data_IF_261941230672
#
_entry.id   IF_261941230672
#
_cell.length_a   1.000
_cell.length_b   1.000
_cell.length_c   1.000
_cell.angle_alpha   90.00
_cell.angle_beta   90.00
_cell.angle_gamma   90.00
#
_symmetry.space_group_name_H-M   'P 1'
#
loop_
_entity.id
_entity.type
_entity.pdbx_description
1 polymer ?
#
# COMPACT_ATOMS: atom_id res chain seq x y z
N UNK A 1 8.24 11.03 -3.01
CA UNK A 1 7.02 10.39 -1.47
C UNK A 1 7.65 10.28 -0.62
N UNK A 2 7.37 11.21 0.44
CA UNK A 2 7.77 11.60 1.91
C UNK A 2 6.72 11.05 2.81
N UNK A 3 7.35 10.13 3.32
CA UNK A 3 6.37 9.50 4.80
C UNK A 3 5.62 10.60 5.55
N UNK A 4 4.42 10.59 5.53
CA UNK A 4 3.67 11.12 6.45
C UNK A 4 3.51 10.09 7.87
N UNK A 5 3.79 10.74 9.23
CA UNK A 5 4.00 10.01 10.53
C UNK A 5 3.15 11.08 11.44
N UNK A 6 1.57 10.70 11.65
CA UNK A 6 0.67 11.59 12.19
C UNK A 6 1.00 11.27 13.56
N UNK A 7 1.07 12.30 14.70
CA UNK A 7 1.01 12.09 16.26
C UNK A 7 1.07 11.17 16.48
N UNK A 8 1.36 10.09 17.53
CA UNK A 8 0.98 9.00 18.33
C UNK A 8 1.51 7.89 16.99
N UNK A 9 2.18 7.97 16.12
CA UNK A 9 1.68 6.47 15.25
C UNK A 9 2.88 5.52 16.18
N UNK A 10 2.37 4.22 16.56
CA UNK A 10 2.93 3.41 17.03
C UNK A 10 4.31 3.26 16.07
N UNK A 11 5.93 3.01 16.97
CA UNK A 11 6.50 2.47 16.71
C UNK A 11 6.52 0.66 15.83
N UNK A 12 7.35 0.59 15.15
CA UNK A 12 7.45 -0.81 14.33
C UNK A 12 6.09 -0.94 13.56
N UNK A 13 5.54 0.08 12.92
CA UNK A 13 4.63 -0.30 11.62
C UNK A 13 5.68 -1.06 10.77
N UNK A 14 4.51 -2.66 10.57
CA UNK A 14 4.98 -3.28 8.99
C UNK A 14 4.16 -2.36 7.60
N UNK A 15 4.46 -1.03 8.06
CA UNK A 15 4.10 -0.39 6.66
C UNK A 15 3.79 1.59 7.19
N UNK A 16 3.56 2.06 6.06
CA UNK A 16 4.08 3.82 6.35
C UNK A 16 2.50 3.95 6.16
N UNK A 17 2.30 4.33 7.37
CA UNK A 17 0.69 5.16 7.34
C UNK A 17 0.27 5.91 6.51
N UNK A 18 0.74 7.16 5.51
CA UNK A 18 0.47 7.87 4.73
C UNK A 18 2.09 8.21 4.17
N UNK A 19 1.73 8.60 2.61
CA UNK A 19 2.75 9.68 1.69
C UNK A 19 1.97 10.24 0.73
N UNK A 20 2.68 11.57 1.19
CA UNK A 20 2.40 12.28 -0.02
C UNK A 20 3.43 12.15 -1.34
N UNK A 21 3.20 12.20 -2.46
CA UNK A 21 3.86 11.86 -3.52
C UNK A 21 4.25 13.46 -4.07
N UNK A 22 5.74 13.68 -4.81
CA UNK A 22 5.98 14.38 -5.81
C UNK A 22 5.43 15.29 -6.26
N UNK A 23 5.09 16.44 -6.31
CA UNK A 23 3.94 16.80 -7.19
C UNK A 23 4.46 16.54 -9.00
N UNK A 24 5.58 16.24 -9.31
CA UNK A 24 6.16 15.72 -10.77
C UNK A 24 5.71 14.08 -11.10
N UNK A 25 5.73 13.75 -10.30
CA UNK A 25 5.57 12.12 -10.06
C UNK A 25 3.90 11.82 -10.74
N UNK A 26 3.92 10.54 -11.49
CA UNK A 26 3.08 9.86 -12.10
C UNK A 26 2.81 9.05 -11.60
N UNK A 27 1.43 8.84 -11.03
CA UNK A 27 1.01 7.29 -10.42
C UNK A 27 0.48 6.32 -11.70
N UNK A 28 1.13 5.03 -11.48
CA UNK A 28 1.22 4.13 -12.24
C UNK A 28 0.54 2.39 -12.04
N UNK A 29 -0.71 2.41 -11.44
CA UNK A 29 -1.14 1.26 -11.06
C UNK A 29 -0.42 -0.10 -12.15
N UNK A 30 0.26 -0.99 -11.24
CA UNK A 30 0.66 -1.86 -11.87
C UNK A 30 -0.06 -3.33 -11.93
N UNK A 31 -1.23 -3.32 -11.25
CA UNK A 31 -2.35 -4.24 -11.38
C UNK A 31 -1.69 -5.52 -10.42
N UNK A 32 -2.59 -6.47 -10.20
CA UNK A 32 -2.78 -7.74 -9.74
C UNK A 32 -1.87 -8.30 -10.25
N UNK A 33 -0.10 -8.97 -9.03
CA UNK A 33 0.54 -9.49 -9.46
C UNK A 33 0.76 -10.35 -8.74
N UNK A 34 0.50 -11.65 -9.36
CA UNK A 34 0.47 -13.49 -8.81
C UNK A 34 2.01 -13.67 -8.84
N UNK A 35 1.86 -14.95 -7.73
CA UNK A 35 3.65 -15.19 -7.81
C UNK A 35 3.66 -16.48 -8.68
N UNK A 36 3.05 -16.49 -9.38
CA UNK A 36 3.37 -17.58 -11.07
C UNK A 36 4.58 -16.92 -11.05
N UNK A 37 5.32 -17.49 -11.82
CA UNK A 37 6.96 -17.64 -11.95
C UNK A 37 7.45 -18.45 -12.80
N UNK A 38 7.68 -18.34 -14.45
CA UNK A 38 7.82 -19.50 -15.41
C UNK A 38 7.35 -20.74 -15.26
N UNK A 39 5.87 -20.11 -15.24
CA UNK A 39 4.68 -21.50 -14.82
C UNK A 39 4.74 -21.90 -14.07
N UNK A 40 5.47 -21.91 -12.80
CA UNK A 40 5.10 -22.55 -11.50
C UNK A 40 5.01 -21.89 -10.96
N UNK A 41 4.45 -21.80 -9.16
CA UNK A 41 4.08 -21.58 -8.05
C UNK A 41 4.53 -22.33 -6.47
N UNK A 42 5.54 -21.30 -6.24
CA UNK A 42 5.90 -22.25 -4.72
C UNK A 42 5.17 -22.90 -3.81
N UNK A 43 4.68 -23.80 -2.66
CA UNK A 43 4.12 -24.23 -1.88
C UNK A 43 4.03 -23.29 -0.91
N UNK A 44 4.85 -22.39 -0.33
CA UNK A 44 5.00 -21.91 0.72
C UNK A 44 4.32 -20.09 0.82
N UNK A 45 3.85 -20.04 1.56
CA UNK A 45 3.12 -18.07 1.28
C UNK A 45 4.57 -17.09 1.31
N UNK A 46 5.08 -17.66 2.35
CA UNK A 46 6.62 -16.99 1.99
C UNK A 46 7.57 -16.80 0.69
N UNK A 47 7.62 -18.22 0.05
CA UNK A 47 8.14 -18.44 -1.38
C UNK A 47 7.00 -17.79 -2.16
N UNK A 48 5.51 -17.49 -2.14
CA UNK A 48 4.67 -17.35 -3.01
C UNK A 48 5.30 -15.65 -3.05
N UNK A 49 5.55 -15.17 -1.92
CA UNK A 49 5.71 -13.38 -1.79
C UNK A 49 7.29 -13.50 -2.35
N UNK A 50 7.94 -13.64 -1.89
CA UNK A 50 9.36 -13.71 -2.68
C UNK A 50 9.26 -13.75 -4.29
N UNK A 51 8.25 -14.53 -4.67
CA UNK A 51 7.91 -14.51 -6.28
C UNK A 51 7.07 -13.38 -6.78
N UNK A 52 6.11 -13.18 -5.95
CA UNK A 52 5.36 -11.80 -6.35
C UNK A 52 5.95 -10.19 -6.06
N UNK A 53 7.02 -9.99 -5.05
CA UNK A 53 7.84 -9.06 -5.62
C UNK A 53 9.39 -9.19 -6.20
N UNK A 54 9.73 -10.47 -6.45
CA UNK A 54 10.64 -10.76 -7.88
C UNK A 54 9.99 -9.96 -9.21
N UNK A 55 8.13 -10.56 -9.43
CA UNK A 55 7.18 -10.09 -10.58
C UNK A 55 7.06 -8.34 -10.48
N UNK A 56 7.36 -7.96 -9.10
CA UNK A 56 7.34 -6.70 -9.31
C UNK A 56 7.92 -5.66 -9.44
N UNK A 57 9.47 -5.94 -9.65
CA UNK A 57 10.80 -5.58 -9.64
C UNK A 57 11.24 -5.76 -11.43
N UNK A 58 10.17 -6.92 -11.58
CA UNK A 58 10.84 -6.66 -12.86
C UNK A 58 9.27 -5.77 -13.76
N UNK A 59 8.47 -5.56 -13.15
CA UNK A 59 7.22 -4.66 -13.72
C UNK A 59 7.62 -2.92 -13.50
N UNK A 60 8.48 -2.68 -12.04
CA UNK A 60 8.96 -1.65 -12.28
C UNK A 60 10.43 -1.30 -12.91
N UNK A 61 11.16 -2.24 -13.48
CA UNK A 61 12.16 -1.97 -14.25
C UNK A 61 11.46 -1.51 -15.52
N UNK A 62 10.97 -1.68 -16.51
CA UNK A 62 10.05 -1.05 -17.72
C UNK A 62 10.14 0.63 -17.23
N UNK A 63 9.60 1.11 -15.97
CA UNK A 63 9.20 1.97 -15.46
C UNK A 63 10.74 2.94 -15.32
N UNK A 64 11.95 2.46 -15.56
CA UNK A 64 13.03 3.11 -14.88
C UNK A 64 13.55 2.93 -13.30
N UNK A 65 14.37 3.34 -13.06
CA UNK A 65 15.28 2.59 -12.05
C UNK A 65 14.89 3.29 -10.26
N UNK A 66 14.35 4.71 -10.91
CA UNK A 66 13.37 5.50 -9.62
C UNK A 66 11.88 5.07 -9.46
N UNK A 67 11.16 4.29 -10.37
CA UNK A 67 10.43 3.62 -10.01
C UNK A 67 9.70 3.05 -8.78
N UNK A 68 8.96 3.05 -7.73
CA UNK A 68 8.94 2.72 -6.81
C UNK A 68 7.63 2.63 -6.00
N UNK A 69 6.82 1.78 -5.66
CA UNK A 69 6.13 1.12 -4.63
C UNK A 69 5.60 2.19 -3.87
N UNK A 70 4.34 2.35 -4.12
CA UNK A 70 3.84 3.71 -3.12
C UNK A 70 2.35 3.10 -1.98
N UNK A 71 1.77 2.05 -2.69
CA UNK A 71 0.62 1.41 -2.36
C UNK A 71 0.64 0.03 -2.36
N UNK A 72 0.45 -0.78 -1.57
CA UNK A 72 0.56 -2.39 -1.60
C UNK A 72 -1.19 -2.87 -1.02
N UNK A 73 -1.75 -3.44 -2.50
CA UNK A 73 -2.93 -4.46 -1.39
C UNK A 73 -2.39 -5.68 -1.48
N UNK A 74 -2.33 -6.63 -0.29
CA UNK A 74 -2.43 -8.10 -0.39
C UNK A 74 -3.48 -8.66 0.12
N UNK A 75 -3.73 -9.81 -0.87
CA UNK A 75 -4.58 -10.25 -1.30
C UNK A 75 -4.53 -11.76 -0.60
N UNK A 76 -4.93 -12.15 0.54
CA UNK A 76 -4.35 -13.80 1.54
C UNK A 76 -5.77 -14.91 1.43
N UNK A 77 -5.34 -15.78 1.43
CA UNK A 77 -6.62 -16.78 1.37
C UNK A 77 -6.72 -17.42 2.63
N UNK A 78 -5.71 -17.01 3.60
CA UNK A 78 -5.66 -17.21 4.96
C UNK A 78 -4.43 -16.12 5.63
N UNK A 79 -5.25 -14.99 6.61
CA UNK A 79 -4.94 -13.92 7.03
C UNK A 79 -4.10 -14.59 8.28
N UNK A 80 -3.75 -15.79 8.99
CA UNK A 80 -2.95 -16.30 9.54
C UNK A 80 -1.59 -16.23 9.20
N UNK A 81 -1.38 -16.72 8.48
CA UNK A 81 0.05 -16.69 7.04
C UNK A 81 0.51 -15.19 6.91
N UNK A 82 0.14 -14.11 7.61
CA UNK A 82 0.30 -12.89 6.99
C UNK A 82 1.42 -12.80 8.04
N UNK A 83 2.50 -13.49 9.00
CA UNK A 83 3.73 -13.53 9.73
C UNK A 83 4.76 -14.12 8.57
N UNK A 84 4.51 -15.14 7.89
CA UNK A 84 5.45 -15.68 7.04
C UNK A 84 6.08 -14.57 5.22
N UNK A 85 5.07 -13.69 5.57
CA UNK A 85 4.87 -12.81 4.25
C UNK A 85 5.26 -11.55 4.71
N UNK A 86 5.41 -10.96 5.70
CA UNK A 86 5.83 -10.31 6.23
C UNK A 86 7.10 -9.74 6.58
N UNK A 87 7.96 -10.71 7.24
CA UNK A 87 8.85 -11.50 7.12
C UNK A 87 10.05 -10.96 5.51
N UNK A 88 9.61 -11.29 4.70
CA UNK A 88 9.76 -11.22 2.87
C UNK A 88 9.49 -9.90 2.69
N UNK A 89 8.50 -9.00 3.29
CA UNK A 89 8.29 -7.98 2.89
C UNK A 89 9.33 -6.65 3.72
N UNK A 90 9.54 -7.21 4.80
CA UNK A 90 10.51 -6.56 5.45
C UNK A 90 12.21 -6.22 5.08
N UNK A 91 12.08 -7.68 4.66
CA UNK A 91 13.72 -7.72 4.25
C UNK A 91 13.57 -6.85 2.61
N UNK A 92 12.87 -7.00 1.67
CA UNK A 92 12.78 -6.04 0.60
C UNK A 92 12.86 -4.86 0.51
N UNK A 93 11.87 -4.39 1.44
CA UNK A 93 11.70 -2.75 1.49
C UNK A 93 12.07 -2.20 2.92
N UNK A 94 12.69 -2.92 3.45
CA UNK A 94 12.83 -2.68 5.07
C UNK A 94 14.60 -1.91 4.97
N UNK A 95 15.08 -2.11 3.79
CA UNK A 95 16.44 -1.72 3.84
C UNK A 95 16.51 -0.16 3.57
N UNK A 96 15.37 0.53 3.26
CA UNK A 96 15.35 1.75 2.64
C UNK A 96 13.97 2.21 3.74
N UNK A 97 14.54 2.21 4.92
CA UNK A 97 13.60 2.49 5.87
C UNK A 97 12.07 3.59 5.14
N UNK A 98 11.59 3.32 4.70
CA UNK A 98 10.32 3.62 3.74
C UNK A 98 9.61 2.31 2.84
N UNK A 99 8.43 1.91 4.02
CA UNK A 99 7.38 0.87 3.45
C UNK A 99 6.56 1.62 2.70
N UNK A 100 5.82 0.68 1.47
CA UNK A 100 4.59 1.17 1.07
C UNK A 100 3.51 1.54 1.99
N UNK A 101 2.30 2.21 1.76
CA UNK A 101 1.00 2.07 2.17
C UNK A 101 0.34 0.65 1.87
N UNK A 102 0.00 -0.08 3.30
CA UNK A 102 -0.23 -1.39 3.29
C UNK A 102 -1.63 -1.53 3.42
N UNK A 103 -2.24 -2.62 2.85
CA UNK A 103 -3.70 -3.14 3.23
C UNK A 103 -3.68 -4.44 3.49
N UNK A 104 -4.25 -5.34 4.05
CA UNK A 104 -4.14 -6.61 3.83
C UNK A 104 -5.66 -6.69 3.94
N UNK A 105 -5.99 -7.75 3.35
CA UNK A 105 -7.38 -8.58 3.04
C UNK A 105 -7.56 -10.06 2.72
N UNK A 106 -7.94 -10.74 3.53
CA UNK A 106 -8.30 -12.12 2.94
C UNK A 106 -9.48 -12.22 2.35
N UNK A 107 -9.25 -13.05 1.76
CA UNK A 107 -10.04 -13.23 0.25
C UNK A 107 -10.58 -14.61 0.26
N UNK A 108 -11.82 -15.14 -0.29
CA UNK A 108 -11.85 -16.79 -0.55
C UNK A 108 -10.95 -17.44 -1.20
N UNK A 109 -10.45 -16.99 -2.51
CA UNK A 109 -9.82 -17.12 -3.54
C UNK A 109 -8.43 -16.13 -3.98
N UNK A 110 -7.43 -17.08 -4.94
CA UNK A 110 -6.80 -16.24 -5.57
C UNK A 110 -7.29 -16.05 -7.14
N UNK A 111 -6.37 -15.36 -7.97
CA UNK A 111 -6.67 -15.60 -9.26
C UNK A 111 -6.53 -17.16 -9.68
N UNK A 112 -5.27 -17.81 -9.40
CA UNK A 112 -5.58 -19.24 -9.42
C UNK A 112 -5.30 -20.70 -8.42
N UNK A 113 -5.75 -21.26 -8.63
CA UNK A 113 -5.79 -22.68 -7.73
C UNK A 113 -4.13 -22.72 -6.92
N UNK A 114 -3.83 -22.86 -5.85
CA UNK A 114 -2.70 -23.01 -5.11
C UNK A 114 -2.08 -22.19 -4.96
N UNK A 115 -2.58 -20.74 -5.32
CA UNK A 115 -2.17 -19.49 -5.27
C UNK A 115 -2.60 -19.30 -4.14
N UNK A 116 -2.03 -18.54 -2.61
CA UNK A 116 -2.57 -18.09 -1.48
C UNK A 116 -1.88 -16.64 -1.05
N UNK A 117 -1.30 -15.93 -2.10
CA UNK A 117 -0.94 -14.97 -1.69
C UNK A 117 -1.04 -13.83 -3.35
N UNK A 118 -1.45 -12.68 -3.16
CA UNK A 118 -1.74 -11.69 -4.54
C UNK A 118 -0.96 -10.63 -4.14
N UNK A 119 -0.46 -9.67 -5.05
CA UNK A 119 -0.32 -8.11 -4.47
C UNK A 119 -1.04 -7.27 -5.66
N UNK A 120 -1.88 -6.29 -5.30
CA UNK A 120 -2.09 -5.53 -6.14
C UNK A 120 -1.39 -3.88 -5.53
N UNK A 121 -0.84 -3.18 -6.66
CA UNK A 121 0.30 -1.95 -6.45
C UNK A 121 0.27 -1.21 -7.52
N UNK A 122 0.32 0.02 -6.41
CA UNK A 122 0.59 1.51 -7.41
C UNK A 122 2.53 1.50 -7.24
N UNK A 123 2.57 2.23 -8.33
CA UNK A 123 4.07 2.98 -8.42
C UNK A 123 4.38 4.13 -8.36
N UNK A 124 4.91 4.91 -7.85
CA UNK A 124 5.72 6.12 -8.34
C UNK A 124 6.24 6.12 -9.47
N UNK A 125 6.34 6.92 -10.35
CA UNK A 125 7.42 7.07 -11.12
C UNK A 125 7.57 8.40 -11.62
N UNK A 126 8.69 8.83 -11.09
CA UNK A 126 8.88 10.43 -11.71
C UNK A 126 9.27 10.76 -12.73
N UNK A 127 8.26 11.90 -13.24
CA UNK A 127 8.93 12.66 -14.47
C UNK A 127 10.39 12.83 -14.30
N UNK A 128 11.44 12.30 -15.73
CA UNK A 128 12.39 12.92 -16.02
C UNK A 128 11.52 14.40 -16.25
N UNK A 129 12.35 15.32 -15.55
CA UNK A 129 12.43 16.74 -15.95
C UNK A 129 13.24 16.95 -17.00
N UNK A 130 11.38 17.12 -17.83
CA UNK A 130 11.79 17.63 -19.63
C UNK A 130 12.60 19.51 -19.24
N UNK A 131 14.04 19.77 -19.15
CA UNK A 131 14.31 20.49 -19.76
C UNK A 131 13.38 21.20 -20.44
N UNK A 132 11.79 21.56 -20.35
CA UNK A 132 11.58 22.61 -20.64
C UNK A 132 11.24 24.46 -19.75
N UNK A 133 12.36 24.85 -20.16
CA UNK A 133 12.50 26.22 -19.81
C UNK A 133 11.48 27.64 -20.01
N UNK A 134 10.71 27.03 -19.27
CA UNK A 134 9.43 28.19 -19.27
C UNK A 134 8.51 27.34 -18.56
N UNK A 135 8.54 27.72 -16.94
CA UNK A 135 7.60 27.39 -15.55
C UNK A 135 7.87 28.49 -14.89
N UNK A 136 7.28 30.00 -15.61
CA UNK A 136 7.24 30.59 -14.51
C UNK A 136 6.26 30.96 -13.21
N UNK A 137 6.81 31.31 -12.33
CA UNK A 137 5.94 31.03 -11.09
C UNK A 137 4.22 30.95 -10.73
N UNK A 138 3.98 29.87 -10.92
CA UNK A 138 2.77 29.73 -10.35
C UNK A 138 2.35 29.09 -9.04
N UNK A 139 1.97 30.65 -7.56
CA UNK A 139 1.79 30.16 -6.68
C UNK A 139 0.30 29.68 -6.32
N UNK A 140 0.18 28.45 -7.09
CA UNK A 140 -1.38 27.45 -6.93
C UNK A 140 -0.95 26.82 -5.81
N UNK A 141 -1.68 26.19 -4.97
CA UNK A 141 -1.04 24.97 -4.19
C UNK A 141 -1.47 23.41 -4.93
N UNK A 142 0.16 23.49 -4.74
CA UNK A 142 0.37 22.36 -5.66
C UNK A 142 -0.55 20.75 -5.01
N UNK A 143 -1.27 20.65 -6.40
CA UNK A 143 -1.88 18.91 -5.93
C UNK A 143 -1.30 18.12 -5.26
N UNK A 144 -1.37 17.83 -4.26
CA UNK A 144 -0.43 16.67 -3.61
C UNK A 144 -1.55 15.30 -3.91
N UNK A 145 -1.45 14.41 -4.35
CA UNK A 145 -1.45 12.86 -4.26
C UNK A 145 -1.15 12.48 -3.56
N UNK A 146 -1.84 11.14 -2.48
CA UNK A 146 -1.46 10.53 -1.21
C UNK A 146 -2.07 9.39 -1.25
N UNK A 147 -1.52 8.45 -0.64
CA UNK A 147 -2.38 7.24 -0.16
C UNK A 147 -2.22 7.22 1.40
N UNK A 148 -3.38 6.93 1.60
CA UNK A 148 -3.67 6.80 3.15
C UNK A 148 -3.88 5.25 3.70
N UNK A 149 -3.47 4.42 4.64
CA UNK A 149 -3.50 3.27 5.05
C UNK A 149 -4.85 3.51 6.67
N UNK A 150 -5.58 2.75 6.99
CA UNK A 150 -5.92 3.25 8.64
C UNK A 150 -6.53 2.22 9.18
N UNK A 151 -6.39 2.35 10.47
CA UNK A 151 -6.77 0.48 10.97
C UNK A 151 -7.46 0.86 12.11
N UNK A 152 -8.26 -0.14 13.01
CA UNK A 152 -8.98 0.19 14.17
C UNK A 152 -7.95 0.38 15.57
N UNK A 153 -6.59 -0.05 15.19
CA UNK A 153 -6.26 0.50 16.44
C UNK A 153 -6.52 -0.02 17.74
N UNK A 154 -6.83 0.79 18.88
CA UNK A 154 -7.27 0.56 19.97
C UNK A 154 -8.65 -0.20 20.13
N UNK A 155 -9.38 0.59 19.21
CA UNK A 155 -11.17 -0.20 19.28
C UNK A 155 -11.09 -1.59 18.75
N UNK A 156 -10.44 -2.24 18.23
CA UNK A 156 -10.03 -3.49 18.14
C UNK A 156 -11.09 -4.39 19.13
N UNK A 157 -11.78 -5.28 18.53
CA UNK A 157 -12.52 -6.22 19.90
C UNK A 157 -13.58 -5.31 20.27
N UNK A 158 -13.98 -3.88 20.42
CA UNK A 158 -15.08 -3.42 20.83
C UNK A 158 -16.69 -3.18 20.48
N UNK A 159 -16.42 -4.16 18.89
CA UNK A 159 -17.66 -3.96 18.34
C UNK A 159 -17.69 -2.96 17.10
N UNK A 160 -17.96 -3.63 15.74
CA UNK A 160 -18.24 -2.99 14.60
C UNK A 160 -18.57 -1.57 14.26
N UNK A 161 -19.26 -0.86 15.19
CA UNK A 161 -19.01 0.17 15.22
C UNK A 161 -17.89 1.14 15.71
N UNK A 162 -17.56 0.80 16.97
CA UNK A 162 -16.47 1.35 18.05
C UNK A 162 -15.35 1.24 16.69
N UNK A 163 -15.06 0.12 16.11
CA UNK A 163 -14.19 -0.45 15.54
C UNK A 163 -13.85 0.71 14.06
N UNK A 164 -15.21 0.86 13.12
CA UNK A 164 -15.79 1.47 12.18
C UNK A 164 -15.64 3.35 12.32
N UNK A 165 -16.17 3.79 13.50
CA UNK A 165 -15.51 5.14 13.98
C UNK A 165 -13.83 5.27 14.27
N UNK A 166 -13.13 4.56 14.95
CA UNK A 166 -12.17 4.83 15.21
C UNK A 166 -10.93 4.57 14.23
N UNK A 167 -11.77 4.16 12.49
CA UNK A 167 -10.77 3.97 11.56
C UNK A 167 -11.28 5.23 10.81
N UNK A 168 -12.41 5.43 10.49
CA UNK A 168 -12.68 6.78 10.07
C UNK A 168 -11.98 8.22 10.94
N UNK A 169 -11.80 7.74 12.01
CA UNK A 169 -11.00 8.97 12.66
C UNK A 169 -9.67 9.05 12.53
N UNK A 170 -9.09 7.86 12.41
CA UNK A 170 -7.50 7.95 11.75
C UNK A 170 -7.46 8.28 10.48
N UNK A 171 -8.08 7.65 9.50
CA UNK A 171 -8.11 8.32 8.43
C UNK A 171 -8.42 9.96 8.39
N UNK A 172 -9.09 10.64 8.94
CA UNK A 172 -9.23 11.80 9.21
C UNK A 172 -7.45 12.87 9.34
N UNK A 173 -7.42 12.25 10.84
CA UNK A 173 -6.35 12.34 11.47
C UNK A 173 -5.17 12.68 10.39
N UNK A 174 -4.69 11.19 9.88
CA UNK A 174 -4.16 11.02 8.51
C UNK A 174 -4.21 11.99 7.29
N UNK A 175 -5.20 12.11 6.67
CA UNK A 175 -5.75 13.58 5.82
C UNK A 175 -4.89 14.64 6.33
N UNK A 176 -5.35 15.21 7.71
CA UNK A 176 -5.59 16.12 7.97
C UNK A 176 -3.66 16.45 8.20
N UNK A 177 -3.19 15.67 8.84
CA UNK A 177 -1.34 15.74 8.97
C UNK A 177 -0.76 15.78 7.30
N UNK A 178 -1.00 15.35 6.17
CA UNK A 178 -1.17 15.60 5.18
C UNK A 178 -1.58 16.80 4.43
N UNK A 179 -1.87 17.95 5.11
CA UNK A 179 -2.61 18.81 4.83
C UNK A 179 -4.02 18.42 3.60
N UNK A 180 -4.75 18.14 4.32
CA UNK A 180 -6.10 17.73 3.02
C UNK A 180 -6.88 17.67 3.83
N UNK A 181 -8.08 17.68 3.44
CA UNK A 181 -9.35 17.56 4.03
C UNK A 181 -10.26 16.16 3.29
N UNK A 182 -11.36 15.56 3.91
CA UNK A 182 -11.72 14.68 3.60
C UNK A 182 -12.75 14.64 2.81
N UNK A 183 -13.29 15.68 2.18
CA UNK A 183 -13.22 16.26 0.74
C UNK A 183 -12.53 15.69 -0.49
N UNK A 184 -11.18 15.97 -0.04
CA UNK A 184 -10.28 15.48 -0.98
C UNK A 184 -10.34 13.78 -1.06
N UNK A 185 -10.86 13.31 -0.56
CA UNK A 185 -11.02 11.34 -1.24
C UNK A 185 -11.43 11.46 -1.77
N UNK A 186 -10.80 10.49 -2.67
CA UNK A 186 -11.48 10.40 -4.19
C UNK A 186 -11.45 8.87 -4.42
N UNK A 187 -10.91 8.36 -3.34
CA UNK A 187 -11.34 6.48 -3.06
C UNK A 187 -11.27 5.98 -2.01
N UNK A 188 -11.82 5.35 -1.46
CA UNK A 188 -11.84 4.82 -0.19
C UNK A 188 -12.24 2.98 -0.66
N UNK A 189 -11.28 2.12 0.53
CA UNK A 189 -11.20 0.57 0.47
C UNK A 189 -11.66 0.69 1.97
N UNK A 190 -12.66 -0.44 2.11
CA UNK A 190 -13.11 -0.43 3.41
C UNK A 190 -13.39 -2.13 3.12
N UNK A 191 -12.52 -3.11 3.51
CA UNK A 191 -13.01 -4.55 3.38
C UNK A 191 -13.80 -4.71 4.67
N UNK A 192 -15.27 -5.27 4.46
CA UNK A 192 -15.72 -4.96 5.09
C UNK A 192 -15.40 -6.51 6.37
N UNK A 193 -15.84 -6.18 7.63
CA UNK A 193 -15.58 -7.29 8.71
C UNK A 193 -16.55 -8.25 8.33
N UNK A 194 -15.63 -9.42 7.98
CA UNK A 194 -16.69 -10.70 7.63
C UNK A 194 -16.69 -11.29 9.15
N UNK A 195 -17.34 -11.24 10.14
CA UNK A 195 -18.38 -11.93 11.08
C UNK A 195 -18.28 -13.24 10.76
N UNK A 196 -17.49 -14.38 11.28
CA UNK A 196 -17.81 -15.87 10.60
C UNK A 196 -18.25 -15.88 11.74
N UNK A 197 -19.75 -16.77 11.93
CA UNK A 197 -20.16 -17.27 13.08
C UNK A 197 -19.18 -18.78 13.03
N UNK A 198 -18.93 -18.92 14.58
CA UNK A 198 -18.46 -19.90 15.07
C UNK A 198 -19.38 -21.40 14.59
#
# INVERSE_FOLDING_TARGET
MDPVLPPNTPAGLAYTPDFVLHPKSQIRPLGLISPKRNGSTRSTVAGQMQDCLSNVADALAAHGPNAKVVKVTRLMTDVRDVWSAQLVIDEHFGSRNVLPTSTLIEVPACSEPGIRIEVDLWAEVPKEDRTDASDSAGSGPRSILGFVNAGVGDASGKGAVAELNSALDAVSSRISAAGASPDHVVKAYMPGCCSLPL
#
